data_IF_576494940815
#
_entry.id   IF_576494940815
#
_cell.length_a   1.000
_cell.length_b   1.000
_cell.length_c   1.000
_cell.angle_alpha   90.00
_cell.angle_beta   90.00
_cell.angle_gamma   90.00
#
_symmetry.space_group_name_H-M   'P 1'
#
loop_
_entity.id
_entity.type
_entity.pdbx_description
1 polymer ?
#
# COMPACT_ATOMS: atom_id res chain seq x y z
N UNK A 1 -11.52 -0.85 11.74
CA UNK A 1 -10.29 -0.25 11.67
C UNK A 1 -9.27 -0.89 12.91
N UNK A 2 -7.86 -0.60 12.41
CA UNK A 2 -6.91 -1.13 13.48
C UNK A 2 -6.46 0.07 14.55
N UNK A 3 -6.40 -0.45 15.69
CA UNK A 3 -6.09 -0.21 16.81
C UNK A 3 -4.30 0.81 16.53
N UNK A 4 -4.28 1.58 17.57
CA UNK A 4 -2.53 2.41 17.37
C UNK A 4 -1.39 1.28 17.58
N UNK A 5 -1.87 0.14 18.54
CA UNK A 5 -1.28 -0.87 18.89
C UNK A 5 -0.65 -1.85 17.94
N UNK A 6 -1.34 -1.86 16.71
CA UNK A 6 -1.15 -2.78 15.57
C UNK A 6 -0.35 -2.08 14.77
N UNK A 7 -1.04 -1.19 14.33
CA UNK A 7 0.10 0.00 14.04
C UNK A 7 1.56 0.02 14.16
N UNK A 8 1.73 0.34 15.66
CA UNK A 8 3.05 0.55 16.03
C UNK A 8 3.76 -0.70 15.85
N UNK A 9 3.05 -1.97 15.95
CA UNK A 9 3.97 -3.05 15.88
C UNK A 9 3.86 -3.32 14.20
N UNK A 10 3.53 -2.97 13.32
CA UNK A 10 3.89 -3.14 12.14
C UNK A 10 4.96 -2.48 11.52
N UNK A 11 4.58 -1.24 12.47
CA UNK A 11 6.12 -0.23 12.31
C UNK A 11 7.29 -0.69 12.57
N UNK A 12 7.15 -1.49 13.79
CA UNK A 12 7.82 -2.36 14.14
C UNK A 12 8.86 -3.34 13.78
N UNK A 13 8.37 -4.11 12.66
CA UNK A 13 8.91 -5.26 11.68
C UNK A 13 9.80 -4.34 10.40
N UNK A 14 11.09 -5.64 10.61
CA UNK A 14 12.47 -5.16 9.94
C UNK A 14 11.56 -5.64 8.40
N UNK A 15 11.79 -4.97 7.69
CA UNK A 15 11.24 -4.98 5.92
C UNK A 15 12.37 -5.19 5.00
N UNK A 16 13.60 -5.08 5.67
CA UNK A 16 14.92 -5.10 4.84
C UNK A 16 14.99 -6.10 3.77
N UNK A 17 13.90 -7.26 4.13
CA UNK A 17 14.26 -8.44 3.37
C UNK A 17 13.06 -8.96 2.58
N UNK A 18 11.74 -7.74 2.50
CA UNK A 18 10.53 -7.99 1.45
C UNK A 18 11.20 -7.81 0.62
N UNK A 19 10.21 -8.52 -0.68
CA UNK A 19 10.10 -8.35 -1.89
C UNK A 19 9.13 -7.21 -2.08
N UNK A 20 9.21 -6.46 -2.96
CA UNK A 20 8.75 -5.19 -3.54
C UNK A 20 8.30 -5.43 -4.76
N UNK A 21 7.07 -4.95 -5.48
CA UNK A 21 6.27 -5.89 -6.16
C UNK A 21 5.62 -4.36 -6.64
N UNK A 22 5.78 -3.80 -8.38
CA UNK A 22 5.12 -2.88 -9.00
C UNK A 22 4.21 -2.90 -9.68
N UNK A 23 2.63 -2.63 -9.88
CA UNK A 23 1.86 -2.63 -11.00
C UNK A 23 2.15 -3.69 -12.06
N UNK A 24 1.52 -4.74 -12.90
CA UNK A 24 1.48 -5.68 -14.00
C UNK A 24 1.69 -4.75 -15.35
N UNK A 25 3.06 -4.49 -15.99
CA UNK A 25 3.35 -4.24 -17.05
C UNK A 25 4.01 -2.35 -16.70
N UNK A 26 4.24 -1.77 -15.66
CA UNK A 26 5.23 -1.61 -15.41
C UNK A 26 7.24 -1.48 -15.79
N UNK A 27 7.53 -0.32 -16.47
CA UNK A 27 9.13 -0.74 -16.18
C UNK A 27 9.92 -0.44 -14.96
N UNK A 28 10.65 -0.76 -14.95
CA UNK A 28 11.48 -0.63 -13.49
C UNK A 28 11.95 1.06 -13.66
N UNK A 29 12.22 2.36 -15.27
CA UNK A 29 12.46 3.34 -15.11
C UNK A 29 10.95 4.05 -15.13
N UNK A 30 9.64 3.47 -14.78
CA UNK A 30 8.36 4.43 -14.90
C UNK A 30 7.84 4.28 -13.62
N UNK A 31 8.04 6.00 -12.68
CA UNK A 31 7.15 6.32 -11.53
C UNK A 31 6.16 5.06 -11.40
N UNK A 32 5.93 4.80 -10.46
CA UNK A 32 4.76 3.53 -9.70
C UNK A 32 5.00 3.05 -8.46
N UNK A 33 3.61 3.05 -7.76
CA UNK A 33 3.94 2.41 -6.70
C UNK A 33 4.11 1.52 -6.55
N UNK A 34 4.70 1.00 -5.39
CA UNK A 34 5.05 -0.73 -5.08
C UNK A 34 4.89 -0.68 -3.56
N UNK A 35 4.43 -2.40 -3.76
CA UNK A 35 3.54 -2.89 -2.67
C UNK A 35 4.92 -4.35 -1.79
N UNK A 36 4.55 -4.19 -0.31
CA UNK A 36 5.25 -5.61 -0.05
C UNK A 36 4.18 -6.14 1.14
N UNK A 37 4.15 -7.46 0.61
CA UNK A 37 3.33 -8.23 1.61
C UNK A 37 4.39 -8.75 3.08
N UNK A 38 3.06 -8.07 3.90
CA UNK A 38 3.85 -8.57 5.63
C UNK A 38 2.87 -9.88 5.63
N UNK A 39 3.14 -10.14 7.20
CA UNK A 39 2.67 -10.92 7.68
C UNK A 39 1.05 -10.54 7.84
N UNK A 40 0.69 -12.14 8.35
CA UNK A 40 -1.19 -11.36 9.08
C UNK A 40 -1.95 -10.82 7.48
N UNK A 41 -1.13 -10.82 6.29
CA UNK A 41 -2.28 -9.84 5.49
C UNK A 41 -1.89 -8.53 5.36
N UNK A 42 -0.97 -7.56 6.44
CA UNK A 42 -0.54 -6.41 6.28
C UNK A 42 0.35 -6.18 4.82
N UNK A 43 0.47 -4.94 4.49
CA UNK A 43 0.82 -4.53 3.64
C UNK A 43 1.57 -3.29 3.63
N UNK A 44 2.88 -3.31 3.48
CA UNK A 44 3.60 -2.10 3.15
C UNK A 44 3.44 -1.51 1.68
N UNK A 45 3.50 -0.30 1.54
CA UNK A 45 3.78 0.53 0.54
C UNK A 45 4.78 1.87 0.43
N UNK A 46 5.20 2.26 -0.82
CA UNK A 46 5.86 3.53 -1.20
C UNK A 46 5.80 3.44 -2.59
N UNK A 47 6.43 4.92 -2.98
CA UNK A 47 6.97 5.14 -4.20
C UNK A 47 7.91 4.51 -4.64
N UNK A 48 8.17 4.45 -6.17
CA UNK A 48 9.56 4.25 -7.30
C UNK A 48 10.26 5.16 -6.76
N UNK A 49 10.63 6.28 -6.75
CA UNK A 49 10.91 7.54 -6.58
C UNK A 49 11.13 7.82 -5.28
N UNK A 50 10.83 7.37 -4.17
CA UNK A 50 10.78 7.47 -2.69
C UNK A 50 11.02 6.01 -2.15
N UNK A 51 12.11 5.98 -1.65
CA UNK A 51 11.92 5.10 -1.29
C UNK A 51 11.89 4.25 0.18
N UNK A 52 12.35 5.47 0.83
CA UNK A 52 12.33 5.40 2.13
C UNK A 52 11.26 5.84 3.06
N UNK A 53 10.17 6.48 2.35
CA UNK A 53 8.82 6.80 3.06
C UNK A 53 7.99 5.49 2.79
N UNK A 54 7.83 4.52 3.52
CA UNK A 54 7.35 3.50 3.84
C UNK A 54 5.88 3.90 4.47
N UNK A 55 4.53 3.93 3.85
CA UNK A 55 3.31 3.19 4.14
C UNK A 55 3.06 1.95 4.59
N UNK A 56 2.82 1.53 5.68
CA UNK A 56 2.02 0.22 6.54
C UNK A 56 0.87 -0.15 6.77
N UNK A 57 0.10 -0.54 6.22
CA UNK A 57 -1.40 -1.10 6.26
C UNK A 57 -1.88 -2.25 7.23
N UNK A 58 -2.48 -2.27 8.15
CA UNK A 58 -3.48 -3.81 8.23
C UNK A 58 -3.92 -4.23 7.36
N UNK A 59 -4.40 -5.78 7.59
CA UNK A 59 -4.82 -6.31 6.30
C UNK A 59 -6.50 -5.79 6.04
N UNK A 60 -7.00 -5.13 7.29
CA UNK A 60 -8.49 -4.50 6.83
C UNK A 60 -8.42 -3.12 6.45
N UNK A 61 -7.13 -2.47 6.83
CA UNK A 61 -7.27 -0.75 6.07
C UNK A 61 -6.93 -1.37 4.40
N UNK A 62 -6.01 -2.41 4.42
CA UNK A 62 -5.64 -2.92 2.84
C UNK A 62 -7.25 -3.16 1.64
N UNK A 63 -7.87 -3.72 2.86
CA UNK A 63 -9.18 -4.37 1.75
C UNK A 63 -9.53 -3.27 1.66
N UNK A 64 -10.06 -2.36 2.48
CA UNK A 64 -10.88 -1.45 2.57
C UNK A 64 -10.56 -0.17 1.22
N UNK A 65 -8.88 0.52 1.22
CA UNK A 65 -8.61 0.57 0.23
C UNK A 65 -8.98 0.02 -0.67
N UNK A 66 -8.30 -0.70 -1.27
CA UNK A 66 -8.93 -1.74 -2.45
C UNK A 66 -10.34 -1.65 -2.82
N UNK A 67 -11.27 -1.83 -1.95
CA UNK A 67 -12.31 -1.83 -2.31
C UNK A 67 -13.26 -0.67 -2.42
N UNK A 68 -12.89 0.47 -1.80
CA UNK A 68 -12.76 1.98 -2.39
C UNK A 68 -12.10 2.46 -3.62
N UNK A 69 -10.81 1.68 -3.87
CA UNK A 69 -10.36 2.20 -5.10
C UNK A 69 -10.88 1.52 -6.39
N UNK A 70 -11.30 0.12 -6.04
CA UNK A 70 -12.32 -0.92 -7.00
C UNK A 70 -13.19 -0.05 -7.73
N UNK A 71 -14.39 0.33 -6.64
CA UNK A 71 -15.33 0.96 -6.53
C UNK A 71 -15.46 2.62 -7.01
N UNK A 72 -13.99 3.11 -8.20
CA UNK A 72 -14.24 4.61 -8.32
C UNK A 72 -13.69 5.29 -7.46
N UNK A 73 -14.14 5.38 -5.97
CA UNK A 73 -14.47 6.68 -5.09
C UNK A 73 -12.89 7.26 -4.84
N UNK A 74 -11.92 7.30 -5.84
CA UNK A 74 -10.71 8.08 -5.67
C UNK A 74 -10.59 8.16 -7.42
N UNK A 75 -11.62 8.21 -8.35
CA UNK A 75 -11.41 8.63 -9.42
C UNK A 75 -11.83 9.93 -9.55
N UNK A 76 -10.73 11.45 -9.58
CA UNK A 76 -10.86 12.70 -9.46
C UNK A 76 -11.95 13.40 -10.61
N UNK A 77 -12.08 12.23 -11.63
CA UNK A 77 -12.94 12.95 -12.68
C UNK A 77 -14.09 12.76 -12.33
N UNK A 78 -14.74 11.70 -11.29
CA UNK A 78 -16.07 11.46 -11.14
C UNK A 78 -17.07 12.40 -11.12
N UNK A 79 -17.50 13.48 -12.37
CA UNK A 79 -18.59 14.30 -12.52
C UNK A 79 -19.77 13.11 -11.45
N UNK A 80 -20.12 12.91 -10.56
CA UNK A 80 -21.26 12.59 -9.86
C UNK A 80 -22.51 13.61 -10.46
N UNK A 81 -23.53 12.62 -11.37
CA UNK A 81 -24.52 13.89 -12.25
C UNK A 81 -25.21 14.51 -10.87
#
# INVERSE_FOLDING_TARGET
MGTQQEKDELYALDISAVEWEGPPGTSPDEERVEIARLPEGAVAMRSSLDRETVLRYTAAEWEAFVLGARDGEFDLDRHEP
#
